data_IF_986484673255
#
_entry.id   IF_986484673255
#
_cell.length_a   1.000
_cell.length_b   1.000
_cell.length_c   1.000
_cell.angle_alpha   90.00
_cell.angle_beta   90.00
_cell.angle_gamma   90.00
#
_symmetry.space_group_name_H-M   'P 1'
#
loop_
_entity.id
_entity.type
_entity.pdbx_description
1 polymer ?
#
# COMPACT_ATOMS: atom_id res chain seq x y z
N UNK A 1 76.93 -43.97 -8.67
CA UNK A 1 75.82 -42.66 -9.91
C UNK A 1 75.89 -43.34 -11.14
N UNK A 2 76.48 -43.86 -12.18
CA UNK A 2 76.32 -44.07 -13.52
C UNK A 2 75.22 -45.77 -13.34
N UNK A 3 75.06 -46.70 -12.40
CA UNK A 3 74.13 -47.38 -12.42
C UNK A 3 72.71 -47.09 -11.91
N UNK A 4 72.76 -46.64 -10.65
CA UNK A 4 71.65 -46.09 -10.25
C UNK A 4 70.73 -45.16 -11.75
N UNK A 5 71.11 -43.87 -12.01
CA UNK A 5 70.37 -43.81 -13.38
C UNK A 5 70.55 -44.38 -14.23
N UNK A 6 70.96 -45.43 -14.80
CA UNK A 6 70.53 -46.40 -16.25
C UNK A 6 69.45 -47.28 -15.40
N UNK A 7 69.14 -47.90 -14.12
CA UNK A 7 68.34 -48.07 -13.84
C UNK A 7 67.32 -47.61 -13.38
N UNK A 8 67.14 -46.13 -13.32
CA UNK A 8 66.00 -45.50 -12.93
C UNK A 8 65.64 -45.61 -14.67
N UNK A 9 66.49 -45.16 -15.32
CA UNK A 9 65.77 -44.84 -17.01
C UNK A 9 65.54 -46.44 -17.47
N UNK A 10 66.12 -47.08 -17.60
CA UNK A 10 65.16 -48.81 -17.40
C UNK A 10 63.83 -48.91 -17.10
N UNK A 11 63.82 -48.50 -15.84
CA UNK A 11 62.97 -48.66 -15.44
C UNK A 11 61.41 -47.90 -15.87
N UNK A 12 61.93 -46.44 -16.16
CA UNK A 12 61.31 -45.23 -16.81
C UNK A 12 60.58 -45.92 -17.93
N UNK A 13 61.80 -46.60 -18.79
CA UNK A 13 61.20 -47.09 -20.31
C UNK A 13 60.55 -48.46 -20.06
N UNK A 14 60.44 -49.07 -19.34
CA UNK A 14 59.80 -50.36 -18.87
C UNK A 14 58.02 -50.18 -18.62
N UNK A 15 58.10 -49.09 -18.11
CA UNK A 15 56.43 -48.41 -17.90
C UNK A 15 55.64 -48.18 -19.42
N UNK A 16 54.95 -49.10 -19.64
CA UNK A 16 53.68 -49.03 -20.96
C UNK A 16 53.86 -47.69 -21.05
N UNK A 17 53.88 -47.36 -22.52
CA UNK A 17 53.74 -46.09 -23.50
C UNK A 17 51.83 -45.87 -22.60
N UNK A 18 51.51 -46.19 -22.41
CA UNK A 18 50.16 -46.35 -22.25
C UNK A 18 50.08 -45.03 -20.67
N UNK A 19 50.99 -45.36 -19.85
CA UNK A 19 51.08 -45.11 -18.29
C UNK A 19 51.30 -43.55 -18.74
N UNK A 20 52.59 -43.10 -19.58
CA UNK A 20 53.03 -41.85 -19.73
C UNK A 20 52.13 -41.04 -20.03
N UNK A 21 51.35 -41.46 -21.44
CA UNK A 21 50.12 -40.78 -21.80
C UNK A 21 49.19 -40.01 -20.65
N UNK A 22 48.84 -41.08 -19.90
CA UNK A 22 47.58 -41.16 -18.89
C UNK A 22 48.25 -40.03 -18.29
N UNK A 23 49.35 -39.93 -17.20
CA UNK A 23 50.25 -39.06 -16.73
C UNK A 23 50.52 -37.59 -17.52
N UNK A 24 50.48 -37.63 -18.59
CA UNK A 24 50.84 -36.48 -19.29
C UNK A 24 48.99 -35.49 -19.39
N UNK A 25 48.01 -36.77 -19.33
CA UNK A 25 46.61 -35.85 -19.94
C UNK A 25 46.37 -35.64 -18.22
N UNK A 26 46.65 -36.48 -17.43
CA UNK A 26 46.33 -36.02 -15.79
C UNK A 26 46.33 -34.68 -15.63
N UNK A 27 48.10 -34.25 -16.19
CA UNK A 27 48.46 -33.01 -15.55
C UNK A 27 47.77 -31.91 -16.25
N UNK A 28 47.71 -32.16 -17.50
CA UNK A 28 46.83 -31.19 -18.15
C UNK A 28 45.35 -30.92 -17.93
N UNK A 29 44.54 -31.89 -17.82
CA UNK A 29 43.54 -31.56 -17.05
C UNK A 29 43.51 -30.77 -16.10
N UNK A 30 44.40 -31.63 -14.74
CA UNK A 30 44.54 -30.53 -13.86
C UNK A 30 45.20 -28.86 -13.46
N UNK A 31 45.91 -28.48 -14.63
CA UNK A 31 46.06 -26.89 -15.23
C UNK A 31 44.94 -26.55 -15.68
N UNK A 32 44.19 -27.20 -16.53
CA UNK A 32 42.80 -26.49 -17.31
C UNK A 32 41.58 -26.24 -15.89
N UNK A 33 41.58 -27.32 -15.40
CA UNK A 33 40.82 -27.07 -14.22
C UNK A 33 41.20 -26.06 -13.17
N UNK A 34 42.38 -25.96 -12.79
CA UNK A 34 42.75 -24.54 -12.02
C UNK A 34 42.67 -23.24 -12.88
N UNK A 35 42.79 -22.95 -14.02
CA UNK A 35 42.97 -22.16 -14.99
C UNK A 35 41.69 -21.76 -15.02
N UNK A 36 40.43 -22.74 -15.21
CA UNK A 36 39.13 -21.96 -15.41
C UNK A 36 38.93 -21.43 -13.93
N UNK A 37 39.24 -22.44 -12.91
CA UNK A 37 38.72 -22.06 -11.37
C UNK A 37 39.23 -20.27 -11.23
N UNK A 38 40.26 -20.46 -11.82
CA UNK A 38 41.08 -19.04 -11.53
C UNK A 38 39.89 -18.01 -12.34
N UNK A 39 40.05 -18.15 -13.40
CA UNK A 39 38.93 -17.31 -14.01
C UNK A 39 38.13 -17.25 -13.71
N UNK A 40 36.91 -17.77 -13.19
CA UNK A 40 36.28 -17.83 -12.74
C UNK A 40 35.54 -17.17 -11.33
N UNK A 41 36.97 -17.28 -10.40
CA UNK A 41 37.12 -16.47 -8.98
C UNK A 41 37.12 -14.97 -9.41
N UNK A 42 37.94 -14.66 -10.44
CA UNK A 42 38.41 -13.30 -11.38
C UNK A 42 37.34 -12.76 -11.64
N UNK A 43 36.27 -13.88 -12.02
CA UNK A 43 34.92 -12.95 -13.24
C UNK A 43 34.00 -12.43 -11.87
N UNK A 44 34.03 -13.45 -10.70
CA UNK A 44 33.00 -13.42 -9.73
C UNK A 44 33.17 -11.94 -8.96
N UNK A 45 34.30 -11.92 -8.64
CA UNK A 45 34.86 -11.04 -7.82
C UNK A 45 34.87 -9.67 -8.46
N UNK A 46 34.88 -9.47 -9.82
CA UNK A 46 34.84 -8.47 -10.47
C UNK A 46 33.35 -7.93 -10.88
N UNK A 47 32.01 -9.51 -11.13
CA UNK A 47 31.21 -9.13 -10.97
C UNK A 47 30.31 -8.24 -9.20
N UNK A 48 30.69 -8.96 -8.36
CA UNK A 48 30.77 -8.26 -7.01
C UNK A 48 30.89 -6.77 -6.93
N UNK A 49 31.93 -6.23 -6.91
CA UNK A 49 32.70 -5.28 -7.48
C UNK A 49 31.55 -4.22 -7.82
N UNK A 50 31.39 -4.78 -8.90
CA UNK A 50 30.54 -3.82 -10.26
C UNK A 50 28.93 -3.92 -9.83
N UNK A 51 28.54 -4.81 -8.96
CA UNK A 51 26.87 -4.95 -8.61
C UNK A 51 26.99 -3.65 -6.94
N UNK A 52 28.37 -3.53 -6.51
CA UNK A 52 28.51 -3.02 -5.41
C UNK A 52 28.33 -1.06 -6.00
N UNK A 53 29.27 -0.99 -6.56
CA UNK A 53 29.40 0.20 -7.70
C UNK A 53 27.91 0.87 -7.91
N UNK A 54 27.49 -0.26 -9.04
CA UNK A 54 25.71 0.00 -9.13
C UNK A 54 25.23 0.47 -7.60
N UNK A 55 25.46 -0.44 -6.94
CA UNK A 55 24.20 -0.04 -6.05
C UNK A 55 24.48 1.13 -5.09
N UNK A 56 26.13 1.22 -5.30
CA UNK A 56 26.17 3.05 -4.49
C UNK A 56 25.75 4.11 -5.17
N UNK A 57 25.82 3.81 -6.25
CA UNK A 57 25.51 4.80 -7.67
C UNK A 57 23.78 5.03 -7.69
N UNK A 58 23.65 4.03 -7.53
CA UNK A 58 21.46 4.07 -7.29
C UNK A 58 21.48 4.68 -5.72
N UNK A 59 22.44 4.29 -5.04
CA UNK A 59 21.66 4.93 -3.81
C UNK A 59 21.90 6.82 -3.77
N UNK A 60 23.23 6.93 -4.42
CA UNK A 60 23.81 7.89 -4.44
C UNK A 60 22.80 9.36 -5.64
N UNK A 61 22.03 8.35 -6.48
CA UNK A 61 21.40 9.05 -7.63
C UNK A 61 20.08 9.15 -6.62
N UNK A 62 18.98 8.15 -5.57
CA UNK A 62 18.04 8.28 -5.27
C UNK A 62 18.13 9.09 -4.16
N UNK A 63 19.47 9.47 -3.68
CA UNK A 63 19.49 10.74 -3.00
C UNK A 63 19.69 11.95 -3.73
N UNK A 64 20.63 12.21 -4.42
CA UNK A 64 20.37 13.24 -5.34
C UNK A 64 19.27 13.73 -5.62
N UNK A 65 18.47 13.27 -6.33
CA UNK A 65 16.76 13.06 -7.03
C UNK A 65 15.96 13.53 -5.58
N UNK A 66 16.04 13.32 -4.25
CA UNK A 66 15.40 13.10 -3.06
C UNK A 66 15.52 14.87 -2.98
N UNK A 67 16.73 15.28 -2.54
CA UNK A 67 17.37 16.24 -2.45
C UNK A 67 16.74 17.30 -3.37
N UNK A 68 17.42 17.23 -4.70
CA UNK A 68 16.40 17.78 -5.66
C UNK A 68 15.02 18.48 -5.52
N UNK A 69 14.14 17.29 -5.27
CA UNK A 69 12.52 17.14 -5.01
C UNK A 69 12.69 18.45 -3.80
N UNK A 70 13.36 18.03 -2.58
CA UNK A 70 12.88 18.97 -1.68
C UNK A 70 13.74 20.14 -2.16
N UNK A 71 14.80 20.47 -2.62
CA UNK A 71 14.85 22.08 -3.28
C UNK A 71 14.01 22.58 -3.91
N UNK A 72 13.42 22.23 -4.73
CA UNK A 72 12.75 22.10 -5.92
C UNK A 72 11.59 22.95 -5.04
N UNK A 73 10.88 22.04 -4.27
CA UNK A 73 9.87 21.87 -3.13
C UNK A 73 10.41 23.51 -2.78
N UNK A 74 11.38 23.38 -1.77
CA UNK A 74 11.39 24.59 -1.45
C UNK A 74 11.74 25.99 -1.92
N UNK A 75 12.02 26.16 -3.08
CA UNK A 75 12.28 27.40 -4.40
C UNK A 75 10.82 27.54 -4.52
N UNK A 76 9.86 26.57 -4.78
CA UNK A 76 8.56 27.20 -5.22
C UNK A 76 7.82 27.77 -4.15
N UNK A 77 7.85 27.05 -2.78
CA UNK A 77 7.07 27.60 -1.76
C UNK A 77 7.90 29.38 -1.53
N UNK A 78 8.99 29.54 -1.82
CA UNK A 78 9.69 30.53 -1.20
C UNK A 78 9.29 31.59 -2.51
N UNK A 79 8.95 31.36 -4.06
CA UNK A 79 8.40 32.52 -4.98
C UNK A 79 6.69 32.41 -4.13
N UNK A 80 6.19 31.61 -4.15
CA UNK A 80 5.20 31.73 -3.60
C UNK A 80 4.75 32.90 -2.36
N UNK A 81 5.52 32.69 -1.34
CA UNK A 81 5.90 33.70 -0.05
C UNK A 81 6.27 34.89 -0.68
N UNK A 82 7.48 34.90 -1.57
CA UNK A 82 7.45 36.31 -2.24
C UNK A 82 6.67 37.06 -3.08
N UNK A 83 5.81 36.08 -3.48
CA UNK A 83 4.58 36.57 -4.35
C UNK A 83 3.16 37.01 -3.54
N UNK A 84 2.99 36.07 -2.84
CA UNK A 84 1.26 36.45 -2.15
C UNK A 84 1.33 36.94 -0.78
N UNK A 85 2.80 37.19 -0.19
CA UNK A 85 3.06 36.94 1.17
C UNK A 85 3.37 35.87 1.91
N UNK A 86 3.59 35.99 3.25
CA UNK A 86 3.91 34.45 3.95
C UNK A 86 2.40 33.89 4.48
N UNK A 87 1.45 34.59 5.28
CA UNK A 87 -0.02 34.27 5.29
C UNK A 87 -0.89 33.87 3.85
N UNK A 88 -1.09 34.60 3.42
CA UNK A 88 -1.57 34.13 2.19
C UNK A 88 -1.30 32.90 1.04
N UNK A 89 -0.26 32.45 1.34
CA UNK A 89 0.83 31.57 0.29
C UNK A 89 -0.03 30.64 1.40
N UNK A 90 0.09 30.40 2.67
CA UNK A 90 -0.97 29.10 3.28
C UNK A 90 -2.02 28.64 3.19
N UNK A 91 -2.63 30.12 2.49
CA UNK A 91 -4.11 30.28 2.17
C UNK A 91 -3.74 29.17 0.89
N UNK A 92 -3.32 29.72 -0.15
CA UNK A 92 -3.15 29.29 -1.44
C UNK A 92 -2.34 27.82 -1.68
N UNK A 93 -1.71 27.32 -0.62
CA UNK A 93 -1.44 25.92 -0.47
C UNK A 93 -2.73 25.15 0.27
N UNK A 94 -3.31 25.91 0.98
CA UNK A 94 -4.56 24.77 1.38
C UNK A 94 -5.56 24.65 0.44
N UNK A 95 -5.39 25.53 -0.36
CA UNK A 95 -6.91 26.04 -1.62
C UNK A 95 -6.20 24.81 -2.80
N UNK A 96 -5.07 24.59 -3.11
CA UNK A 96 -4.41 23.93 -4.01
C UNK A 96 -4.87 22.13 -3.52
N UNK A 97 -4.52 22.11 -2.18
CA UNK A 97 -4.46 20.62 -1.24
C UNK A 97 -6.00 20.48 -1.41
N UNK A 98 -6.74 21.21 -1.14
CA UNK A 98 -8.45 20.74 -1.18
C UNK A 98 -8.79 20.63 -2.97
N UNK A 99 -8.33 21.19 -3.86
CA UNK A 99 -8.65 20.57 -5.01
C UNK A 99 -7.99 19.50 -5.85
N UNK A 100 -6.59 19.18 -4.95
CA UNK A 100 -6.24 18.17 -5.19
C UNK A 100 -7.11 16.87 -4.64
N UNK A 101 -7.75 17.38 -3.76
CA UNK A 101 -8.43 15.79 -3.06
C UNK A 101 -10.11 15.73 -3.30
N UNK A 102 -10.23 16.76 -4.07
CA UNK A 102 -11.44 16.96 -4.47
C UNK A 102 -11.25 15.41 -6.15
N UNK A 103 -10.56 16.18 -6.71
CA UNK A 103 -9.69 15.36 -8.19
C UNK A 103 -9.80 14.01 -7.87
N UNK A 104 -8.90 13.85 -6.97
CA UNK A 104 -8.32 12.89 -6.32
C UNK A 104 -9.51 11.91 -6.26
N UNK A 105 -10.79 12.39 -6.01
CA UNK A 105 -11.90 11.35 -5.06
C UNK A 105 -11.97 10.50 -6.11
N UNK A 106 -12.87 9.44 -5.89
CA UNK A 106 -13.64 8.26 -7.12
C UNK A 106 -14.48 8.94 -7.72
N UNK A 107 -15.72 9.81 -6.97
CA UNK A 107 -16.70 10.91 -7.44
C UNK A 107 -15.89 11.75 -8.86
N UNK A 108 -15.07 11.78 -9.11
CA UNK A 108 -14.61 12.93 -9.90
C UNK A 108 -14.20 11.53 -11.32
N UNK A 109 -13.30 10.46 -10.60
CA UNK A 109 -13.02 10.10 -11.84
C UNK A 109 -13.98 9.35 -12.50
N UNK A 110 -15.21 8.66 -11.67
CA UNK A 110 -16.39 8.24 -12.00
C UNK A 110 -17.18 9.18 -12.85
N UNK A 111 -16.73 10.46 -12.98
CA UNK A 111 -18.13 11.72 -13.59
C UNK A 111 -18.94 12.25 -12.84
N UNK A 112 -19.33 11.44 -11.41
CA UNK A 112 -20.59 11.81 -10.44
C UNK A 112 -19.72 13.27 -9.95
N UNK A 113 -19.13 13.80 -10.20
CA UNK A 113 -19.19 15.63 -9.60
C UNK A 113 -19.37 16.24 -10.79
N UNK A 114 -19.53 15.92 -12.31
CA UNK A 114 -18.97 16.50 -13.76
C UNK A 114 -17.66 17.18 -13.94
N UNK A 115 -17.83 17.87 -14.94
CA UNK A 115 -15.85 18.41 -15.44
C UNK A 115 -15.80 19.53 -14.15
N UNK A 116 -14.75 19.23 -13.38
CA UNK A 116 -14.27 19.71 -12.41
C UNK A 116 -12.78 20.82 -12.53
N UNK A 117 -13.25 21.68 -13.20
CA UNK A 117 -12.35 22.49 -13.17
C UNK A 117 -12.15 23.77 -12.44
N UNK A 118 -11.27 23.68 -11.84
CA UNK A 118 -10.75 25.09 -10.15
C UNK A 118 -9.83 26.06 -10.94
N UNK A 119 -9.35 26.11 -11.91
CA UNK A 119 -8.59 26.84 -12.50
C UNK A 119 -8.53 28.46 -12.49
N UNK A 120 -10.18 28.58 -12.68
CA UNK A 120 -10.27 30.33 -12.48
C UNK A 120 -10.65 30.56 -11.11
N UNK A 121 -10.79 29.73 -10.17
CA UNK A 121 -11.20 30.25 -9.18
C UNK A 121 -9.59 30.30 -8.14
N UNK A 122 -8.11 29.45 -8.58
CA UNK A 122 -7.31 29.46 -8.33
C UNK A 122 -6.36 30.77 -9.11
N UNK A 123 -6.91 31.04 -9.84
CA UNK A 123 -6.38 32.47 -10.85
C UNK A 123 -6.78 33.59 -10.36
N UNK A 124 -8.31 33.89 -9.57
CA UNK A 124 -8.84 34.79 -8.66
C UNK A 124 -8.16 34.99 -7.12
N UNK A 125 -7.65 33.73 -6.69
CA UNK A 125 -7.28 33.88 -5.31
C UNK A 125 -5.64 34.20 -4.88
N UNK A 126 -4.81 33.55 -7.12
CA UNK A 126 -3.60 34.21 -6.28
C UNK A 126 -3.64 35.53 -7.14
N UNK A 127 -4.91 36.37 -8.30
CA UNK A 127 -4.41 37.59 -8.17
C UNK A 127 -4.80 38.52 -7.14
N UNK A 128 -6.29 38.22 -6.26
CA UNK A 128 -6.40 38.66 -5.15
C UNK A 128 -5.29 39.49 -4.22
N UNK A 129 -4.65 37.94 -3.44
CA UNK A 129 -3.62 37.48 -2.78
C UNK A 129 -2.35 39.01 -3.25
N UNK A 130 -2.16 38.44 -4.36
CA UNK A 130 -0.71 39.28 -5.01
C UNK A 130 -1.01 40.74 -4.97
N UNK A 131 -2.22 41.07 -5.48
CA UNK A 131 -2.67 42.46 -5.47
C UNK A 131 -2.51 43.13 -4.02
N UNK A 132 -3.55 42.17 -3.01
CA UNK A 132 -3.57 42.77 -1.93
C UNK A 132 -1.55 42.81 -0.78
N UNK A 133 -0.94 42.01 -1.35
CA UNK A 133 0.54 41.98 -0.79
C UNK A 133 1.07 42.85 -1.45
N UNK A 134 0.93 42.87 -2.56
CA UNK A 134 1.67 44.47 -2.87
C UNK A 134 1.48 45.64 -2.77
N UNK A 135 -0.29 46.01 -2.41
CA UNK A 135 -0.89 46.93 -1.93
C UNK A 135 -0.71 47.57 -0.82
N UNK A 136 -0.16 46.43 0.37
CA UNK A 136 0.61 46.13 1.49
C UNK A 136 1.70 46.60 1.83
N UNK A 137 2.82 46.37 0.50
CA UNK A 137 3.97 46.70 0.64
C UNK A 137 4.47 48.41 0.43
N UNK A 138 3.34 48.93 -0.80
CA UNK A 138 3.27 49.89 -0.83
C UNK A 138 2.69 51.05 0.53
N UNK A 139 1.90 50.37 0.93
CA UNK A 139 0.95 50.91 1.99
C UNK A 139 1.81 51.17 3.20
N UNK A 140 2.71 50.09 3.58
CA UNK A 140 3.67 50.03 4.33
C UNK A 140 4.92 51.43 4.42
N UNK A 141 5.34 51.32 3.34
CA UNK A 141 6.47 52.34 3.01
C UNK A 141 5.97 53.54 3.11
N UNK A 142 4.78 54.35 2.63
CA UNK A 142 3.88 55.54 2.41
C UNK A 142 3.58 55.82 4.21
N UNK A 143 3.02 54.33 5.02
CA UNK A 143 2.60 54.83 6.41
C UNK A 143 4.05 54.93 7.45
N UNK A 144 5.29 54.83 6.89
CA UNK A 144 6.46 55.16 7.26
C UNK A 144 7.25 56.05 7.31
N UNK A 145 6.24 57.45 6.29
CA UNK A 145 7.21 58.57 6.41
C UNK A 145 7.02 59.52 7.45
N UNK A 146 7.68 60.87 7.10
CA UNK A 146 7.36 61.60 8.27
C UNK A 146 6.74 62.45 8.01
N UNK A 147 5.92 63.01 8.83
CA UNK A 147 4.34 63.98 9.12
C UNK A 147 3.41 63.38 7.46
N UNK A 148 3.05 62.83 7.62
CA UNK A 148 1.65 62.38 6.82
C UNK A 148 0.89 63.76 6.74
N UNK A 149 0.45 63.81 5.11
CA UNK A 149 -0.54 64.93 4.76
C UNK A 149 -2.11 64.40 5.49
N UNK A 150 -2.67 64.91 5.30
CA UNK A 150 -4.16 64.47 5.08
C UNK A 150 -4.54 64.21 3.86
N UNK A 151 -4.03 63.92 3.09
CA UNK A 151 -4.33 62.96 1.53
C UNK A 151 -3.70 62.09 1.66
N UNK A 152 -2.34 61.61 2.38
CA UNK A 152 -1.59 60.16 2.04
C UNK A 152 -2.34 60.16 3.26
N UNK A 153 -2.76 60.02 4.58
CA UNK A 153 -4.16 59.43 5.69
C UNK A 153 -5.02 59.12 4.73
N UNK A 154 -5.91 59.78 4.60
CA UNK A 154 -6.92 59.04 2.97
C UNK A 154 -6.72 57.89 2.37
N UNK A 155 -5.39 58.21 1.70
CA UNK A 155 -5.70 57.26 0.52
C UNK A 155 -4.28 56.10 1.73
N UNK A 156 -4.07 56.05 3.21
CA UNK A 156 -3.52 54.63 3.28
C UNK A 156 -4.83 53.93 4.22
N UNK A 157 -5.98 54.61 4.45
CA UNK A 157 -7.18 54.42 5.01
C UNK A 157 -7.98 53.74 4.09
N UNK A 158 -7.98 54.12 2.50
CA UNK A 158 -8.65 53.44 1.50
C UNK A 158 -8.12 52.50 1.24
N UNK A 159 -6.94 52.42 0.89
CA UNK A 159 -6.38 51.36 0.46
C UNK A 159 -5.71 50.00 1.43
N UNK A 160 -5.91 50.12 2.70
CA UNK A 160 -6.52 48.94 4.07
C UNK A 160 -7.61 48.69 3.80
N UNK A 161 -8.59 49.11 3.29
CA UNK A 161 -10.09 48.88 3.14
C UNK A 161 -9.77 47.82 1.65
N UNK A 162 -9.00 48.20 0.59
CA UNK A 162 -9.35 47.91 -0.14
C UNK A 162 -8.15 46.35 0.06
N UNK A 163 -7.13 46.29 0.73
CA UNK A 163 -6.76 45.50 0.68
C UNK A 163 -6.91 44.16 1.47
N UNK A 164 -7.85 44.82 2.68
CA UNK A 164 -9.42 43.93 3.42
C UNK A 164 -10.26 43.22 2.54
N UNK A 165 -10.88 43.81 1.54
CA UNK A 165 -11.68 43.23 0.68
C UNK A 165 -11.28 42.11 -0.05
N UNK A 166 -10.14 42.52 -0.87
CA UNK A 166 -9.10 41.70 -1.65
C UNK A 166 -8.64 40.02 -1.15
N UNK A 167 -8.29 40.38 0.59
CA UNK A 167 -8.10 39.14 1.06
C UNK A 167 -9.11 38.53 1.67
N UNK A 168 -10.20 39.08 2.24
CA UNK A 168 -11.46 38.75 2.49
C UNK A 168 -12.06 37.63 1.05
N UNK A 169 -12.17 38.09 0.30
CA UNK A 169 -12.74 37.64 -1.36
C UNK A 169 -12.13 36.59 -1.42
N UNK A 170 -10.50 36.51 -1.67
CA UNK A 170 -9.77 35.18 -1.74
C UNK A 170 -9.95 33.94 -0.66
N UNK A 171 -9.95 34.69 0.49
CA UNK A 171 -10.11 33.78 1.61
C UNK A 171 -11.40 32.93 1.29
N UNK A 172 -12.36 33.21 1.34
CA UNK A 172 -14.24 33.06 1.06
C UNK A 172 -13.88 32.03 0.00
N UNK A 173 -13.28 32.30 -1.42
CA UNK A 173 -12.93 31.37 -2.44
C UNK A 173 -11.89 29.96 -1.65
N UNK A 174 -10.97 29.95 -0.92
CA UNK A 174 -9.89 29.08 -0.88
C UNK A 174 -11.17 28.21 0.55
N UNK A 175 -12.38 28.71 0.85
CA UNK A 175 -12.82 28.26 2.10
C UNK A 175 -14.30 27.34 0.75
N UNK A 176 -14.81 27.87 0.16
CA UNK A 176 -15.78 26.85 -0.50
C UNK A 176 -15.23 26.01 -0.98
N UNK A 177 -13.94 26.11 -1.87
CA UNK A 177 -12.37 25.32 -2.19
C UNK A 177 -12.66 23.74 -1.18
N UNK A 178 -12.56 24.28 0.13
CA UNK A 178 -11.88 23.56 0.92
C UNK A 178 -13.44 22.94 1.41
N UNK A 179 -14.68 23.29 0.95
CA UNK A 179 -16.09 22.56 1.21
C UNK A 179 -16.14 21.65 0.13
N UNK A 180 -16.14 22.24 -0.72
CA UNK A 180 -16.19 21.24 -1.99
C UNK A 180 -15.31 19.91 -1.57
N UNK A 181 -13.86 19.73 -1.32
CA UNK A 181 -13.12 18.84 -0.62
C UNK A 181 -13.51 17.70 0.02
N UNK A 182 -14.49 18.58 1.00
CA UNK A 182 -15.60 17.49 2.36
C UNK A 182 -16.63 16.93 1.60
N UNK A 183 -17.51 18.04 0.63
CA UNK A 183 -18.55 16.81 -0.31
C UNK A 183 -18.25 15.81 -1.04
N UNK A 184 -17.18 16.31 -1.85
CA UNK A 184 -16.41 15.09 -2.87
C UNK A 184 -16.28 13.86 -2.17
N UNK A 185 -15.70 14.12 -0.75
CA UNK A 185 -15.36 13.00 0.09
C UNK A 185 -16.75 12.15 1.05
N UNK A 186 -17.41 12.94 0.94
CA UNK A 186 -19.00 12.25 1.47
C UNK A 186 -19.53 11.35 0.14
N UNK A 187 -19.39 12.16 -0.73
CA UNK A 187 -19.74 11.02 -2.14
C UNK A 187 -18.74 9.72 -1.75
N UNK A 188 -17.48 10.21 -2.34
CA UNK A 188 -16.79 8.54 -2.34
C UNK A 188 -17.10 7.60 -1.01
N UNK A 189 -17.89 8.33 0.66
CA UNK A 189 -17.89 7.57 1.17
C UNK A 189 -19.02 6.78 0.81
N UNK A 190 -19.91 7.65 0.14
CA UNK A 190 -21.96 6.48 0.18
C UNK A 190 -21.89 5.55 -1.19
N UNK A 191 -20.79 6.10 -2.13
CA UNK A 191 -20.34 5.29 -3.37
C UNK A 191 -19.78 4.08 -2.64
N UNK A 192 -19.10 4.03 -1.55
CA UNK A 192 -18.52 2.87 -1.01
C UNK A 192 -18.82 2.40 -0.21
N UNK A 193 -20.19 2.70 0.55
CA UNK A 193 -20.94 2.08 1.68
C UNK A 193 -21.64 1.44 0.15
N UNK A 194 -22.52 2.23 -0.75
CA UNK A 194 -23.32 1.22 -1.66
C UNK A 194 -23.22 0.17 -2.55
N UNK A 195 -21.59 0.10 -2.73
CA UNK A 195 -20.92 -1.20 -2.82
C UNK A 195 -20.94 -2.13 -2.19
N UNK A 196 -20.25 -1.77 -1.00
CA UNK A 196 -20.81 -3.03 0.43
C UNK A 196 -22.12 -3.21 0.32
N UNK A 197 -22.74 -2.57 0.39
CA UNK A 197 -24.23 -2.99 0.46
C UNK A 197 -24.98 -3.62 -0.44
N UNK A 198 -24.20 -3.56 -1.84
CA UNK A 198 -24.58 -4.66 -2.91
C UNK A 198 -23.87 -5.91 -2.92
N UNK A 199 -22.39 -5.61 -2.41
CA UNK A 199 -22.02 -7.19 -1.90
C UNK A 199 -22.24 -7.99 -1.22
N UNK A 200 -22.83 -7.55 0.36
CA UNK A 200 -23.60 -8.07 1.09
C UNK A 200 -24.46 -8.68 0.50
N UNK A 201 -25.23 -8.04 -0.12
CA UNK A 201 -26.93 -8.76 -0.97
C UNK A 201 -26.78 -9.79 -1.65
N UNK A 202 -25.10 -9.86 -2.30
CA UNK A 202 -25.17 -10.89 -3.38
C UNK A 202 -24.76 -12.11 -2.68
N UNK A 203 -24.05 -11.94 -1.14
CA UNK A 203 -23.45 -12.88 -0.37
C UNK A 203 -24.50 -13.23 0.05
N UNK A 204 -25.27 -12.61 0.87
CA UNK A 204 -27.02 -13.47 1.50
C UNK A 204 -27.85 -14.15 0.50
N UNK A 205 -27.61 -13.28 -1.23
CA UNK A 205 -28.49 -14.09 -1.54
C UNK A 205 -27.80 -15.73 -1.94
N UNK A 206 -26.67 -15.89 -2.19
CA UNK A 206 -25.53 -16.93 -2.78
C UNK A 206 -25.58 -17.78 -1.26
N UNK A 207 -25.65 -17.61 -0.20
CA UNK A 207 -25.97 -17.98 1.20
C UNK A 207 -27.04 -18.57 1.94
N UNK A 208 -28.28 -17.60 1.57
CA UNK A 208 -29.69 -18.24 1.24
C UNK A 208 -29.99 -19.37 0.69
N UNK A 209 -29.48 -19.20 -0.80
CA UNK A 209 -29.68 -20.55 -1.82
C UNK A 209 -28.70 -21.33 -1.07
N UNK A 210 -27.82 -21.70 -0.84
CA UNK A 210 -27.04 -22.55 -0.34
C UNK A 210 -27.79 -22.99 0.91
N UNK A 211 -28.32 -22.54 1.70
CA UNK A 211 -29.16 -22.82 3.21
C UNK A 211 -29.85 -23.87 2.75
N UNK A 212 -31.07 -23.05 2.05
CA UNK A 212 -32.22 -23.69 1.55
C UNK A 212 -32.48 -25.05 0.70
N UNK A 213 -31.07 -24.78 -0.46
CA UNK A 213 -30.43 -26.63 -0.97
C UNK A 213 -30.33 -27.72 0.06
N UNK A 214 -29.47 -26.87 1.07
CA UNK A 214 -29.48 -28.01 2.31
C UNK A 214 -30.52 -28.92 2.73
N UNK A 215 -31.32 -27.80 3.59
CA UNK A 215 -32.84 -27.79 4.36
C UNK A 215 -33.51 -28.09 3.60
N UNK A 216 -33.93 -28.32 2.19
CA UNK A 216 -35.14 -29.15 1.26
C UNK A 216 -34.53 -29.87 0.56
N UNK A 217 -33.22 -30.40 0.47
CA UNK A 217 -32.12 -31.27 0.59
C UNK A 217 -32.41 -32.54 1.26
N UNK A 218 -32.07 -32.42 2.52
CA UNK A 218 -32.80 -32.76 3.55
C UNK A 218 -34.30 -33.70 3.58
N UNK A 219 -34.71 -32.36 3.39
CA UNK A 219 -36.72 -32.94 3.49
C UNK A 219 -36.62 -33.74 2.28
N UNK A 220 -36.01 -33.45 1.11
CA UNK A 220 -36.33 -34.96 0.37
C UNK A 220 -35.67 -36.00 0.35
N UNK A 221 -34.76 -36.32 1.23
CA UNK A 221 -34.47 -37.57 1.53
C UNK A 221 -35.34 -38.61 2.55
N UNK A 222 -35.82 -39.38 1.97
CA UNK A 222 -36.48 -40.52 2.57
C UNK A 222 -36.62 -40.94 3.73
N UNK A 223 -37.51 -40.50 4.63
CA UNK A 223 -37.47 -40.64 6.22
C UNK A 223 -36.83 -41.96 6.26
N UNK A 224 -35.65 -42.09 7.25
CA UNK A 224 -35.28 -43.02 7.91
C UNK A 224 -35.32 -42.97 8.98
N UNK A 225 -36.05 -42.57 9.54
CA UNK A 225 -36.54 -43.55 10.52
C UNK A 225 -36.79 -44.81 10.49
N UNK A 226 -35.70 -45.84 11.47
CA UNK A 226 -35.98 -46.76 11.64
C UNK A 226 -36.85 -47.40 11.62
N UNK A 227 -37.91 -48.01 10.58
CA UNK A 227 -39.06 -48.71 11.43
C UNK A 227 -38.51 -50.02 12.56
N UNK A 228 -37.39 -50.45 12.52
CA UNK A 228 -36.86 -51.64 12.81
C UNK A 228 -36.25 -51.12 13.96
N UNK A 229 -36.36 -50.05 14.97
CA UNK A 229 -35.04 -49.07 15.89
C UNK A 229 -34.78 -50.29 16.73
N UNK A 230 -33.31 -51.13 17.05
CA UNK A 230 -32.46 -52.18 17.02
C UNK A 230 -32.50 -51.69 19.21
N UNK A 231 -32.76 -50.51 19.23
CA UNK A 231 -32.76 -49.71 20.71
C UNK A 231 -34.31 -50.30 21.20
N UNK A 232 -35.33 -49.98 20.24
CA UNK A 232 -36.78 -50.58 20.81
C UNK A 232 -36.57 -51.68 21.44
N UNK A 233 -36.59 -52.24 20.40
CA UNK A 233 -36.22 -53.68 20.63
C UNK A 233 -35.55 -54.05 21.87
N UNK A 234 -34.08 -53.69 22.17
CA UNK A 234 -33.61 -53.79 23.39
C UNK A 234 -34.18 -53.50 24.53
N UNK A 235 -35.26 -52.12 24.23
CA UNK A 235 -35.59 -51.59 25.55
C UNK A 235 -37.23 -53.03 26.09
N UNK A 236 -37.30 -52.49 24.84
CA UNK A 236 -38.71 -54.19 25.42
C UNK A 236 -38.47 -55.01 25.81
N UNK A 237 -36.80 -55.67 25.72
CA UNK A 237 -36.31 -56.76 26.13
C UNK A 237 -36.22 -56.84 27.39
N UNK A 238 -35.52 -55.12 27.89
CA UNK A 238 -35.18 -54.81 29.31
C UNK A 238 -36.36 -54.83 29.96
N UNK A 239 -37.64 -53.86 29.63
CA UNK A 239 -38.85 -54.12 30.00
C UNK A 239 -39.35 -55.27 30.58
N UNK A 240 -39.21 -56.10 29.61
CA UNK A 240 -39.99 -57.69 30.00
C UNK A 240 -39.32 -58.40 30.66
N UNK A 241 -37.20 -58.52 30.99
CA UNK A 241 -37.11 -59.13 32.01
C UNK A 241 -37.11 -58.37 33.18
N UNK A 242 -36.99 -56.88 33.78
CA UNK A 242 -37.94 -56.25 34.39
C UNK A 242 -39.28 -56.81 35.73
N UNK A 243 -40.07 -56.87 34.49
CA UNK A 243 -41.19 -57.58 34.67
C UNK A 243 -41.28 -58.87 35.46
N UNK A 244 -40.33 -59.66 34.59
CA UNK A 244 -40.59 -61.14 35.04
C UNK A 244 -39.72 -61.51 36.23
N UNK A 245 -38.52 -60.31 36.47
CA UNK A 245 -37.83 -60.29 37.76
C UNK A 245 -38.70 -60.32 39.08
N UNK A 246 -40.09 -58.93 39.01
CA UNK A 246 -40.47 -58.06 39.66
C UNK A 246 -41.81 -59.84 39.84
N UNK A 247 -42.29 -60.07 39.09
CA UNK A 247 -43.31 -61.64 39.46
C UNK A 247 -42.39 -62.22 39.78
N UNK A 248 -41.39 -63.08 39.79
CA UNK A 248 -40.22 -64.11 40.71
C UNK A 248 -40.01 -63.32 42.30
N UNK A 249 -39.46 -62.24 42.11
CA UNK A 249 -39.52 -61.50 43.51
C UNK A 249 -40.83 -61.65 44.46
N UNK A 250 -42.01 -61.40 43.62
CA UNK A 250 -43.44 -61.33 44.30
C UNK A 250 -43.94 -62.81 44.76
N UNK A 251 -43.52 -63.80 43.92
CA UNK A 251 -43.42 -65.38 43.60
C UNK A 251 -43.01 -65.58 45.56
N UNK A 252 -41.47 -65.31 45.43
CA UNK A 252 -40.58 -65.86 46.42
C UNK A 252 -41.04 -65.23 47.85
N UNK A 253 -41.87 -63.83 47.45
CA UNK A 253 -42.10 -62.86 49.15
C UNK A 253 -43.34 -63.81 49.60
N UNK A 254 -44.06 -64.08 48.76
CA UNK A 254 -45.68 -64.61 48.67
C UNK A 254 -45.28 -66.21 49.55
N UNK A 255 -44.47 -66.69 49.38
CA UNK A 255 -43.34 -68.08 49.50
C UNK A 255 -42.98 -68.24 51.23
N UNK A 256 -42.62 -66.95 51.57
CA UNK A 256 -42.19 -66.40 52.52
C UNK A 256 -42.75 -65.92 53.68
N UNK A 257 -43.48 -66.21 53.47
CA UNK A 257 -44.51 -65.08 54.47
C UNK A 257 -45.95 -65.99 55.11
#
# INVERSE_FOLDING_TARGET
MGVLFVVIVVLIAAVPKEVWITLGAMTALILVIWLVSKAVEAAEKRRVEEQERIRIERVAQAAAAKHERVEWERREKQVRIDMLGPQNAVLMESALRAVKQVVGTEAARAGWLGDVDFSTDIAGIADGFAKAHALNAVTGKLSALDKPSNDDRKLLAEARATIANLERTAIERVELIAQCAVEARHIDASLRAEREDARVAEQRAELHGKLSAMLYGIEATPDSTPTDSAVEAVMARVQAYREIKNRIQRARDAEAG
#
